data_IF_340890529496
#
_entry.id   IF_340890529496
#
_cell.length_a   1.000
_cell.length_b   1.000
_cell.length_c   1.000
_cell.angle_alpha   90.00
_cell.angle_beta   90.00
_cell.angle_gamma   90.00
#
_symmetry.space_group_name_H-M   'P 1'
#
loop_
_entity.id
_entity.type
_entity.pdbx_description
1 polymer ?
#
# COMPACT_ATOMS: atom_id res chain seq x y z
N UNK A 1 4.08 8.15 4.38
CA UNK A 1 1.91 8.15 3.27
C UNK A 1 1.96 9.50 3.06
N UNK A 2 0.83 9.52 2.18
CA UNK A 2 0.13 10.72 1.55
C UNK A 2 -1.10 10.91 2.74
N UNK A 3 -1.38 12.22 2.59
CA UNK A 3 -3.21 12.06 2.84
C UNK A 3 -4.19 11.62 2.48
N UNK A 4 -5.23 11.31 3.57
CA UNK A 4 -6.51 10.69 2.92
C UNK A 4 -7.33 11.58 1.71
N UNK A 5 -7.21 13.26 1.49
CA UNK A 5 -7.53 13.96 0.40
C UNK A 5 -7.12 13.36 -0.82
N UNK A 6 -5.51 12.87 -0.54
CA UNK A 6 -5.18 12.60 -1.78
C UNK A 6 -5.75 11.15 -2.88
N UNK A 7 -6.32 10.39 -1.77
CA UNK A 7 -6.84 9.12 -2.23
C UNK A 7 -8.56 9.65 -2.54
N UNK A 8 -8.87 10.27 -1.78
CA UNK A 8 -10.78 10.62 -2.24
C UNK A 8 -10.32 11.65 -3.45
N UNK A 9 -9.63 12.08 -3.56
CA UNK A 9 -9.72 12.75 -5.35
C UNK A 9 -9.11 11.86 -6.03
N UNK A 10 -9.38 10.32 -5.89
CA UNK A 10 -8.64 9.31 -7.24
C UNK A 10 -7.24 9.08 -7.57
N UNK A 11 -6.35 9.27 -6.43
CA UNK A 11 -5.12 9.20 -7.24
C UNK A 11 -4.24 8.05 -6.45
N UNK A 12 -3.71 7.14 -7.43
CA UNK A 12 -2.87 6.17 -7.38
C UNK A 12 -1.27 6.43 -6.34
N UNK A 13 -1.26 5.76 -5.82
CA UNK A 13 0.18 6.07 -4.94
C UNK A 13 0.86 5.03 -5.27
N UNK A 14 2.12 4.74 -5.53
CA UNK A 14 3.18 3.92 -4.86
C UNK A 14 4.21 4.48 -4.37
N UNK A 15 5.10 3.37 -3.39
CA UNK A 15 6.28 3.82 -2.76
C UNK A 15 7.13 2.65 -2.31
N UNK A 16 8.10 2.88 -1.75
CA UNK A 16 9.22 1.77 -1.21
C UNK A 16 9.31 2.18 -0.03
N UNK A 17 10.14 1.57 0.99
CA UNK A 17 10.89 1.67 2.18
C UNK A 17 11.85 0.34 2.32
N UNK A 18 12.99 1.12 2.40
CA UNK A 18 14.38 0.13 2.19
C UNK A 18 15.30 0.61 3.56
N UNK A 19 16.18 -0.82 3.89
CA UNK A 19 16.75 -0.28 4.49
C UNK A 19 17.66 -1.78 4.71
N UNK A 20 19.38 -1.35 4.36
CA UNK A 20 20.03 -2.74 4.37
C UNK A 20 19.66 -3.09 3.37
N UNK A 21 19.29 -4.70 3.49
CA UNK A 21 18.56 -5.77 2.29
C UNK A 21 17.83 -5.93 2.39
N UNK A 22 16.54 -5.11 3.65
CA UNK A 22 14.88 -5.17 3.25
C UNK A 22 14.36 -4.10 2.58
N UNK A 23 13.49 -4.54 1.78
CA UNK A 23 12.99 -4.14 0.96
C UNK A 23 11.11 -4.10 0.58
N UNK A 24 10.63 -3.42 0.74
CA UNK A 24 9.15 -3.33 0.82
C UNK A 24 8.90 -2.32 -0.44
N UNK A 25 8.48 -2.89 -1.36
CA UNK A 25 7.57 -2.13 -2.53
C UNK A 25 5.97 -2.29 -2.00
N UNK A 26 5.21 -0.84 -2.34
CA UNK A 26 4.10 -1.05 -1.98
C UNK A 26 3.10 -0.01 -3.25
N UNK A 27 1.47 -0.23 -3.42
CA UNK A 27 1.02 0.38 -4.24
C UNK A 27 -0.51 0.34 -3.32
N UNK A 28 -1.15 1.49 -3.60
CA UNK A 28 -2.39 2.18 -3.22
C UNK A 28 -3.04 2.93 -4.18
N UNK A 29 -4.39 2.20 -4.49
CA UNK A 29 -5.23 2.77 -5.56
C UNK A 29 -6.35 2.39 -4.88
N UNK A 30 -7.27 4.11 -5.13
CA UNK A 30 -8.37 4.34 -4.45
C UNK A 30 -9.55 3.72 -5.21
N UNK A 31 -10.36 2.94 -4.53
CA UNK A 31 -11.52 2.63 -5.82
C UNK A 31 -12.73 3.58 -4.95
N UNK A 32 -13.08 4.49 -5.56
CA UNK A 32 -13.95 5.64 -5.42
C UNK A 32 -15.59 4.67 -5.57
N UNK A 33 -15.74 3.96 -5.99
CA UNK A 33 -17.08 3.26 -6.33
C UNK A 33 -17.40 2.78 -5.22
N UNK A 34 -16.23 1.99 -4.59
CA UNK A 34 -16.38 0.69 -3.54
C UNK A 34 -16.48 1.68 -2.01
N UNK A 35 -16.02 2.88 -1.79
CA UNK A 35 -15.34 3.32 -1.01
C UNK A 35 -14.26 2.91 -0.21
N UNK A 36 -13.26 1.99 -1.05
CA UNK A 36 -12.06 1.36 -0.66
C UNK A 36 -10.48 1.90 -1.17
N UNK A 37 -9.62 1.44 0.06
CA UNK A 37 -8.45 1.59 -0.64
C UNK A 37 -7.70 0.16 -0.92
N UNK A 38 -7.36 0.20 -2.38
CA UNK A 38 -6.88 -1.11 -2.71
C UNK A 38 -5.08 -1.37 -2.34
N UNK A 39 -4.64 -2.32 -1.37
CA UNK A 39 -3.63 -1.63 -1.29
C UNK A 39 -2.72 -3.36 -1.18
N UNK A 40 -1.38 -3.05 -2.02
CA UNK A 40 -0.43 -4.03 -2.39
C UNK A 40 0.98 -3.89 -1.75
N UNK A 41 1.49 -5.05 -1.56
CA UNK A 41 2.78 -4.62 -1.51
C UNK A 41 3.79 -6.38 -1.79
N UNK A 42 4.93 -5.59 -1.98
CA UNK A 42 6.12 -6.87 -2.57
C UNK A 42 7.66 -6.68 -2.08
N UNK A 43 8.45 -7.93 -1.98
CA UNK A 43 9.67 -7.52 -1.38
C UNK A 43 10.67 -7.41 -2.21
N UNK A 44 10.50 -8.28 -3.55
CA UNK A 44 11.08 -8.03 -5.06
C UNK A 44 11.77 -6.96 -5.35
N UNK A 45 12.33 -6.82 -6.00
CA UNK A 45 13.26 -5.39 -6.45
C UNK A 45 12.59 -5.10 -8.00
N UNK A 46 11.41 -5.09 -8.39
CA UNK A 46 10.34 -5.37 -9.64
C UNK A 46 9.33 -4.29 -9.64
N UNK A 47 9.36 -3.77 -10.25
CA UNK A 47 7.97 -3.11 -10.46
C UNK A 47 6.03 -3.92 -10.22
N UNK A 48 5.38 -3.15 -9.90
CA UNK A 48 3.96 -3.91 -9.45
C UNK A 48 3.52 -5.15 -10.75
N UNK A 49 4.00 -4.99 -11.49
CA UNK A 49 3.13 -5.44 -12.84
C UNK A 49 3.95 -6.63 -13.26
N UNK A 50 5.95 -6.90 -12.33
CA UNK A 50 6.89 -7.46 -12.70
C UNK A 50 6.64 -8.58 -11.46
N UNK A 51 6.26 -7.52 -10.58
CA UNK A 51 6.33 -8.72 -8.53
C UNK A 51 5.68 -9.93 -9.29
N UNK A 52 6.21 -10.80 -8.65
CA UNK A 52 5.46 -12.41 -8.50
C UNK A 52 4.46 -12.24 -7.32
N UNK A 53 5.62 -12.63 -5.74
CA UNK A 53 4.55 -12.78 -5.07
C UNK A 53 4.28 -11.05 -4.45
N UNK A 54 2.86 -11.12 -3.94
CA UNK A 54 2.45 -10.11 -3.49
C UNK A 54 1.29 -10.30 -2.28
N UNK A 55 1.29 -9.29 -1.30
CA UNK A 55 0.40 -9.75 -0.28
C UNK A 55 -0.60 -8.20 -1.06
N UNK A 56 -2.11 -8.37 -0.31
CA UNK A 56 -2.96 -7.59 -0.98
C UNK A 56 -4.07 -7.49 0.34
N UNK A 57 -4.53 -6.77 0.69
CA UNK A 57 -5.31 -6.37 1.34
C UNK A 57 -6.38 -4.48 1.18
N UNK A 58 -7.24 -5.14 1.06
CA UNK A 58 -8.37 -3.67 1.17
C UNK A 58 -8.71 -2.60 2.81
N UNK A 59 -8.36 -1.79 2.64
CA UNK A 59 -9.24 -0.89 3.89
C UNK A 59 -10.37 0.33 3.16
N UNK A 60 -11.19 0.78 4.27
CA UNK A 60 -11.97 1.95 3.95
C UNK A 60 -11.22 2.94 3.29
N UNK A 61 -11.54 3.63 2.41
CA UNK A 61 -11.48 5.13 2.04
C UNK A 61 -11.98 6.25 3.28
N UNK A 62 -11.25 6.19 4.25
CA UNK A 62 -11.36 6.82 5.52
C UNK A 62 -9.97 6.95 6.61
N UNK A 63 -10.05 7.84 7.38
CA UNK A 63 -9.05 8.01 8.12
C UNK A 63 -8.92 6.84 8.94
N UNK A 64 -9.59 6.07 9.35
CA UNK A 64 -9.52 4.11 10.38
C UNK A 64 -9.13 3.29 8.99
N UNK A 65 -9.35 3.44 7.64
CA UNK A 65 -8.86 2.96 7.18
C UNK A 65 -7.53 3.12 6.52
N UNK A 66 -6.98 4.36 6.42
CA UNK A 66 -5.57 5.06 6.30
C UNK A 66 -4.56 4.45 7.54
N UNK A 67 -4.97 4.44 8.64
CA UNK A 67 -4.22 3.81 9.83
C UNK A 67 -4.29 2.31 9.96
N UNK A 68 -5.27 1.60 9.63
CA UNK A 68 -5.07 0.28 9.29
C UNK A 68 -4.22 -0.17 8.78
N UNK A 69 -4.11 0.69 7.16
CA UNK A 69 -3.08 0.35 5.99
C UNK A 69 -1.67 0.80 6.19
N UNK A 70 -1.94 1.78 7.36
CA UNK A 70 -0.11 1.94 7.62
C UNK A 70 -0.01 0.70 8.57
N UNK A 71 -0.72 0.12 9.60
CA UNK A 71 -0.39 -0.86 10.51
C UNK A 71 -0.42 -2.06 9.28
N UNK A 72 -1.04 -2.27 8.54
CA UNK A 72 -0.56 -3.64 7.77
C UNK A 72 1.02 -3.24 6.98
N UNK A 73 1.15 -2.58 6.38
CA UNK A 73 2.31 -2.14 5.91
C UNK A 73 3.42 -2.19 6.52
N UNK A 74 3.51 -1.89 8.12
CA UNK A 74 4.62 -2.11 9.44
C UNK A 74 4.67 -3.58 9.51
N UNK A 75 3.72 -4.42 9.49
CA UNK A 75 3.61 -5.46 9.70
C UNK A 75 4.20 -6.51 9.01
N UNK A 76 3.96 -5.94 7.69
CA UNK A 76 4.86 -6.88 6.37
C UNK A 76 6.47 -6.46 6.48
N UNK A 77 6.54 -5.31 6.91
CA UNK A 77 7.71 -4.51 7.04
C UNK A 77 8.39 -5.65 7.96
N UNK A 78 8.26 -5.76 8.75
CA UNK A 78 8.73 -6.36 10.27
C UNK A 78 8.58 -7.87 9.87
N UNK A 79 7.89 -8.68 9.46
CA UNK A 79 7.87 -10.24 8.92
C UNK A 79 8.87 -10.32 7.57
N UNK A 80 9.59 -9.02 7.04
CA UNK A 80 10.65 -8.98 6.21
C UNK A 80 12.30 -9.38 6.20
#
# INVERSE_FOLDING_TARGET
>A
MRKLIFFQEGNDFAGSRTEGSHLLRYRVNPDKENQLLLAWCWKEDKCFERAGERAEKDFPLSEEGMEGLLAWLEENWEEA
#
